data_IF_477653571403
#
_entry.id   IF_477653571403
#
_cell.length_a   1.000
_cell.length_b   1.000
_cell.length_c   1.000
_cell.angle_alpha   90.00
_cell.angle_beta   90.00
_cell.angle_gamma   90.00
#
_symmetry.space_group_name_H-M   'P 1'
#
loop_
_entity.id
_entity.type
_entity.pdbx_description
1 polymer ?
#
# COMPACT_ATOMS: atom_id res chain seq x y z
N UNK A 1 -35.43 63.04 11.54
CA UNK A 1 -35.52 63.06 13.12
C UNK A 1 -34.14 62.33 13.63
N UNK A 2 -32.87 63.14 13.72
CA UNK A 2 -32.45 63.61 14.25
C UNK A 2 -32.36 63.17 15.65
N UNK A 3 -30.83 62.49 15.72
CA UNK A 3 -30.21 62.02 17.03
C UNK A 3 -28.79 62.17 17.17
N UNK A 4 -27.89 62.73 16.68
CA UNK A 4 -26.53 63.13 17.41
C UNK A 4 -26.31 62.64 19.07
N UNK A 5 -25.51 62.37 19.08
CA UNK A 5 -24.91 61.66 20.47
C UNK A 5 -23.56 61.89 20.52
N UNK A 6 -23.14 63.10 21.35
CA UNK A 6 -21.90 63.57 21.40
C UNK A 6 -20.97 62.46 22.41
N UNK A 7 -19.89 62.26 22.11
CA UNK A 7 -19.32 61.81 22.53
C UNK A 7 -17.52 62.68 23.12
N UNK A 8 -18.00 62.90 24.52
CA UNK A 8 -17.38 63.67 25.43
C UNK A 8 -15.87 63.14 25.07
N UNK A 9 -14.76 64.19 24.82
CA UNK A 9 -13.60 64.33 24.56
C UNK A 9 -13.01 64.31 26.30
N UNK A 10 -12.30 63.35 27.06
CA UNK A 10 -11.51 63.54 27.78
C UNK A 10 -9.81 64.14 27.42
N UNK A 11 -9.66 65.17 28.57
CA UNK A 11 -8.44 65.41 28.30
C UNK A 11 -7.34 64.58 28.93
N UNK A 12 -6.21 64.39 27.58
CA UNK A 12 -4.93 63.86 27.99
C UNK A 12 -4.45 64.82 28.65
N UNK A 13 -3.89 64.54 29.32
CA UNK A 13 -2.64 64.86 30.41
C UNK A 13 -1.11 64.08 30.07
N UNK A 14 -0.70 65.47 29.14
CA UNK A 14 0.92 65.56 28.62
C UNK A 14 2.17 64.95 29.77
N UNK A 15 2.24 63.87 29.69
CA UNK A 15 3.56 63.61 31.04
C UNK A 15 4.92 63.93 30.14
N UNK A 16 5.70 65.25 31.17
CA UNK A 16 6.73 65.66 30.92
C UNK A 16 7.64 64.48 30.04
N UNK A 17 8.30 64.70 29.01
CA UNK A 17 9.23 63.97 28.56
C UNK A 17 10.64 63.71 29.09
N UNK A 18 10.49 64.52 30.50
CA UNK A 18 12.03 65.20 30.60
C UNK A 18 12.65 63.59 32.22
N UNK A 19 11.67 62.93 32.57
CA UNK A 19 11.73 62.07 33.20
C UNK A 19 12.42 60.84 33.07
N UNK A 20 12.19 60.16 31.61
CA UNK A 20 12.38 58.77 31.28
C UNK A 20 14.20 58.47 31.12
N UNK A 21 14.83 60.12 30.87
CA UNK A 21 15.84 59.67 30.19
C UNK A 21 17.07 59.67 31.68
N UNK A 22 16.63 59.78 33.05
CA UNK A 22 17.59 60.12 34.24
C UNK A 22 17.37 58.09 34.87
N UNK A 23 16.50 57.70 34.32
CA UNK A 23 15.96 56.18 35.12
C UNK A 23 17.17 55.05 34.41
N UNK A 24 17.27 55.12 33.42
CA UNK A 24 18.35 54.88 32.54
C UNK A 24 19.90 54.90 32.96
N UNK A 25 20.06 54.92 34.08
CA UNK A 25 21.63 54.80 34.45
C UNK A 25 22.20 53.85 34.12
N UNK A 26 23.28 54.21 33.20
CA UNK A 26 23.99 53.17 32.94
C UNK A 26 24.74 52.01 33.64
N UNK A 27 23.88 50.85 33.62
CA UNK A 27 24.81 49.81 33.75
C UNK A 27 25.89 49.78 32.99
N UNK A 28 26.79 49.90 32.56
CA UNK A 28 27.99 49.38 32.03
C UNK A 28 28.08 47.79 32.43
N UNK A 29 27.87 46.97 32.20
CA UNK A 29 27.76 45.87 31.78
C UNK A 29 29.62 45.79 31.95
N UNK A 30 30.16 45.90 32.88
CA UNK A 30 31.73 45.40 33.51
C UNK A 30 31.68 43.81 32.61
N UNK A 31 32.55 43.49 31.81
CA UNK A 31 32.62 42.65 31.45
C UNK A 31 33.77 41.80 32.72
N UNK A 32 33.46 41.26 33.47
CA UNK A 32 34.37 40.52 34.18
C UNK A 32 34.81 39.51 33.51
N UNK A 33 35.85 39.84 33.32
CA UNK A 33 36.71 38.45 32.37
C UNK A 33 37.08 37.46 33.64
N UNK A 34 35.53 37.20 34.73
CA UNK A 34 36.15 36.23 35.50
C UNK A 34 35.68 34.52 34.83
N UNK A 35 36.45 33.33 35.01
CA UNK A 35 36.22 32.40 34.55
C UNK A 35 34.57 31.85 34.72
N UNK A 36 33.87 31.38 33.58
CA UNK A 36 32.39 31.25 33.50
C UNK A 36 32.61 29.72 34.69
N UNK A 37 33.89 29.40 34.34
CA UNK A 37 33.74 27.95 35.56
C UNK A 37 33.61 28.24 36.92
N UNK A 38 34.42 29.51 37.83
CA UNK A 38 34.35 29.87 39.05
C UNK A 38 33.09 29.90 39.63
N UNK A 39 32.17 30.72 38.47
CA UNK A 39 30.80 31.05 38.83
C UNK A 39 29.82 29.96 39.02
N UNK A 40 30.17 28.61 37.86
CA UNK A 40 29.46 27.93 37.77
C UNK A 40 29.69 26.89 39.08
N UNK A 41 30.58 27.11 39.58
CA UNK A 41 31.23 25.99 40.61
C UNK A 41 30.98 26.96 42.00
N UNK A 42 30.81 28.23 42.09
CA UNK A 42 30.11 29.09 43.48
C UNK A 42 28.51 28.29 43.01
N UNK A 43 27.55 28.25 42.19
CA UNK A 43 26.85 28.29 42.28
C UNK A 43 26.07 26.70 42.51
N UNK A 44 26.62 25.71 42.04
CA UNK A 44 26.70 24.35 42.55
C UNK A 44 26.79 24.05 44.15
N UNK A 45 27.92 24.53 44.21
CA UNK A 45 28.14 24.81 45.65
C UNK A 45 26.99 24.86 46.39
N UNK A 46 26.70 26.65 45.83
CA UNK A 46 25.28 26.58 46.72
C UNK A 46 24.15 26.65 46.73
N UNK A 47 23.75 26.02 45.45
CA UNK A 47 22.37 24.93 45.17
C UNK A 47 22.49 23.65 44.36
N UNK A 48 23.52 22.85 45.18
CA UNK A 48 23.41 21.44 44.27
C UNK A 48 22.38 20.78 43.42
N UNK A 49 21.21 20.57 44.17
CA UNK A 49 20.52 20.09 43.99
C UNK A 49 19.74 20.56 42.40
N UNK A 50 19.60 21.74 42.50
CA UNK A 50 18.38 22.91 41.55
C UNK A 50 19.82 22.65 40.34
N UNK A 51 20.88 23.06 40.90
CA UNK A 51 21.85 23.10 39.32
C UNK A 51 21.95 21.79 38.73
N UNK A 52 22.41 21.02 39.44
CA UNK A 52 22.05 19.42 38.89
C UNK A 52 20.97 19.33 38.37
N UNK A 53 19.57 19.25 39.01
CA UNK A 53 18.39 18.91 37.61
C UNK A 53 18.60 20.10 36.74
N UNK A 54 18.85 21.42 36.65
CA UNK A 54 18.41 22.73 35.39
C UNK A 54 19.44 21.96 34.51
N UNK A 55 20.96 21.40 35.04
CA UNK A 55 21.79 20.59 34.13
C UNK A 55 21.46 19.58 33.14
N UNK A 56 20.52 18.88 33.89
CA UNK A 56 19.89 17.21 33.33
C UNK A 56 18.59 17.79 32.96
N UNK A 57 18.01 18.86 32.98
CA UNK A 57 17.09 19.13 31.44
C UNK A 57 17.73 19.90 30.37
N UNK A 58 18.89 20.52 30.55
CA UNK A 58 19.12 21.23 29.34
C UNK A 58 20.35 20.34 28.67
N UNK A 59 20.55 19.11 29.15
CA UNK A 59 21.28 18.18 28.61
C UNK A 59 20.23 17.69 28.12
N UNK A 60 19.43 17.11 28.18
CA UNK A 60 18.18 16.16 27.67
C UNK A 60 17.36 17.02 26.85
N UNK A 61 16.94 18.65 26.89
CA UNK A 61 16.99 19.31 25.94
C UNK A 61 17.63 19.39 24.30
N UNK A 62 19.02 19.62 25.13
CA UNK A 62 20.09 19.88 24.09
C UNK A 62 20.43 17.88 23.30
N UNK A 63 19.93 16.87 24.01
CA UNK A 63 20.09 15.54 23.24
C UNK A 63 18.70 15.37 22.60
N UNK A 64 17.59 16.02 22.93
CA UNK A 64 16.32 15.87 22.12
C UNK A 64 16.34 16.59 21.11
N UNK A 65 17.15 17.60 20.93
CA UNK A 65 17.01 18.44 19.58
C UNK A 65 18.25 17.76 18.41
N UNK A 66 19.16 17.33 19.13
CA UNK A 66 20.18 16.39 18.18
C UNK A 66 19.66 15.21 17.41
N UNK A 67 18.85 14.65 18.75
CA UNK A 67 18.04 13.12 18.01
C UNK A 67 17.00 13.89 17.37
N UNK A 68 16.06 15.03 17.16
CA UNK A 68 15.41 15.16 16.58
C UNK A 68 15.87 16.16 14.99
N UNK A 69 16.60 16.48 15.33
CA UNK A 69 17.91 17.17 13.97
C UNK A 69 18.31 15.97 12.98
N UNK A 70 18.79 14.57 13.87
CA UNK A 70 19.31 13.40 13.12
C UNK A 70 18.29 12.73 12.70
N UNK A 71 17.59 12.20 13.32
CA UNK A 71 15.93 11.66 12.72
C UNK A 71 15.67 12.30 11.87
N UNK A 72 15.04 13.84 11.37
CA UNK A 72 14.47 15.04 10.36
C UNK A 72 15.71 14.27 9.15
N UNK A 73 16.93 14.89 9.29
CA UNK A 73 17.97 14.68 8.31
C UNK A 73 18.33 12.90 7.48
N UNK A 74 18.24 12.31 8.64
CA UNK A 74 17.97 10.49 8.51
C UNK A 74 16.88 10.25 7.71
N UNK A 75 15.96 10.08 8.23
CA UNK A 75 14.21 9.43 7.61
C UNK A 75 14.00 10.52 7.09
N UNK A 76 13.71 11.72 7.40
CA UNK A 76 12.65 12.67 6.99
C UNK A 76 13.65 13.53 5.36
N UNK A 77 14.84 14.17 5.41
CA UNK A 77 15.29 14.01 4.24
C UNK A 77 15.80 13.09 3.50
N UNK A 78 16.42 11.82 4.10
CA UNK A 78 17.38 10.74 3.64
C UNK A 78 16.18 10.20 2.65
N UNK A 79 14.67 10.02 2.94
CA UNK A 79 14.05 9.36 2.09
C UNK A 79 13.95 10.04 0.69
N UNK A 80 14.24 11.22 0.55
CA UNK A 80 14.18 12.07 -0.41
C UNK A 80 15.65 12.55 -1.50
N UNK A 81 16.26 11.67 -0.87
CA UNK A 81 17.87 11.92 -1.55
C UNK A 81 17.88 11.37 -3.19
N UNK A 82 16.87 10.79 -3.44
CA UNK A 82 16.47 10.54 -5.34
C UNK A 82 16.06 11.52 -5.94
N UNK A 83 15.64 12.64 -5.35
CA UNK A 83 14.84 13.63 -5.89
C UNK A 83 16.00 14.78 -5.72
N UNK A 84 15.68 15.43 -6.81
CA UNK A 84 16.26 17.30 -6.68
C UNK A 84 15.70 17.79 -5.65
N UNK A 85 16.30 18.94 -4.46
CA UNK A 85 15.77 19.61 -3.45
C UNK A 85 14.51 20.73 -3.95
N UNK A 86 14.39 21.06 -4.77
CA UNK A 86 13.26 21.64 -5.41
C UNK A 86 11.75 20.73 -5.68
N UNK A 87 12.09 19.46 -6.36
CA UNK A 87 10.96 18.70 -6.34
C UNK A 87 10.72 17.81 -5.21
N UNK A 88 11.69 17.95 -4.14
CA UNK A 88 11.61 16.96 -3.30
C UNK A 88 11.13 17.70 -2.10
N UNK A 89 11.33 19.45 -1.83
CA UNK A 89 10.25 19.75 -1.23
C UNK A 89 8.82 20.06 -1.82
N UNK A 90 8.38 20.52 -2.64
CA UNK A 90 6.88 20.02 -2.96
C UNK A 90 6.31 18.97 -2.67
N UNK A 91 6.88 17.77 -3.12
CA UNK A 91 6.62 16.35 -2.84
C UNK A 91 5.99 16.16 -0.98
N UNK A 92 7.19 16.27 -0.22
CA UNK A 92 6.88 16.57 1.13
C UNK A 92 5.79 17.28 1.33
N UNK A 93 5.40 17.98 0.87
CA UNK A 93 4.26 19.00 1.68
C UNK A 93 2.76 17.68 0.40
N UNK A 94 3.25 17.85 -0.41
CA UNK A 94 1.80 16.33 -1.23
C UNK A 94 1.60 15.77 0.03
N UNK A 95 2.95 14.66 0.17
CA UNK A 95 2.76 13.51 1.12
C UNK A 95 2.56 14.41 2.46
N UNK A 96 2.59 14.85 3.23
CA UNK A 96 1.95 15.66 4.64
C UNK A 96 0.63 15.84 4.10
N UNK A 97 -0.01 16.58 3.74
CA UNK A 97 -1.30 16.72 3.22
C UNK A 97 -2.16 14.85 2.83
N UNK A 98 -1.26 13.80 2.66
CA UNK A 98 -1.66 12.92 2.26
C UNK A 98 -2.08 12.25 3.64
N UNK A 99 -1.22 12.26 3.96
CA UNK A 99 -0.81 10.88 5.16
C UNK A 99 -0.85 11.75 6.67
N UNK A 100 -0.80 13.13 6.66
CA UNK A 100 -0.73 13.39 8.60
C UNK A 100 -1.99 14.55 8.33
N UNK A 101 -2.27 15.22 7.63
CA UNK A 101 -3.25 16.32 7.30
C UNK A 101 -4.34 16.23 6.39
N UNK A 102 -5.03 15.19 6.21
CA UNK A 102 -5.88 14.78 4.71
C UNK A 102 -6.66 16.08 4.66
N UNK A 103 -5.90 16.64 3.60
CA UNK A 103 -6.36 18.04 2.71
C UNK A 103 -6.47 18.07 1.20
N UNK A 104 -7.27 16.93 0.61
CA UNK A 104 -7.08 16.43 -0.71
C UNK A 104 -7.19 17.53 -1.60
N UNK A 105 -7.63 18.91 -1.48
CA UNK A 105 -7.22 20.13 -2.61
C UNK A 105 -5.87 19.79 -2.58
N UNK A 106 -5.39 20.42 -1.39
CA UNK A 106 -4.11 21.24 -0.65
C UNK A 106 -3.00 19.58 -1.39
N UNK A 107 -3.48 18.51 -1.29
CA UNK A 107 -2.47 16.98 -1.86
C UNK A 107 -2.49 17.22 -3.11
N UNK A 108 -3.53 17.38 -3.65
CA UNK A 108 -3.63 17.40 -5.67
C UNK A 108 -2.61 18.15 -5.94
N UNK A 109 -3.15 19.74 -5.54
CA UNK A 109 -1.87 20.90 -5.44
C UNK A 109 -0.92 21.02 -6.02
N UNK A 110 -0.30 20.59 -4.66
CA UNK A 110 1.55 19.93 -4.64
C UNK A 110 1.66 18.69 -5.69
N UNK A 111 0.88 17.52 -5.16
CA UNK A 111 1.46 16.59 -6.62
C UNK A 111 1.73 17.43 -7.82
N UNK A 112 0.56 17.89 -8.11
CA UNK A 112 0.61 18.86 -9.75
C UNK A 112 2.16 19.92 -9.83
N UNK A 113 1.95 20.50 -8.90
CA UNK A 113 3.62 21.06 -8.67
C UNK A 113 4.57 20.79 -8.88
N UNK A 114 4.68 19.24 -7.69
CA UNK A 114 5.92 18.61 -8.06
C UNK A 114 6.01 18.31 -9.00
N UNK A 115 4.82 17.58 -9.94
CA UNK A 115 5.44 17.22 -11.63
C UNK A 115 5.82 18.32 -12.17
N UNK A 116 4.93 19.87 -12.65
CA UNK A 116 5.40 20.34 -12.97
C UNK A 116 6.82 21.67 -12.53
N UNK A 117 7.31 21.01 -11.53
CA UNK A 117 8.84 21.09 -11.21
C UNK A 117 9.78 20.09 -11.41
N UNK A 118 9.50 19.11 -11.61
CA UNK A 118 10.04 18.37 -11.79
C UNK A 118 10.46 17.89 -13.63
N UNK A 119 9.32 18.76 -14.81
CA UNK A 119 9.32 18.97 -16.06
C UNK A 119 10.46 20.32 -16.12
N UNK A 120 10.14 20.95 -15.41
CA UNK A 120 10.81 22.60 -15.67
C UNK A 120 12.37 22.61 -15.58
N UNK A 121 12.97 21.70 -14.53
CA UNK A 121 14.26 21.25 -14.28
C UNK A 121 14.69 20.16 -15.15
N UNK A 122 13.59 19.49 -16.23
CA UNK A 122 14.43 18.31 -17.35
C UNK A 122 14.55 17.12 -16.63
N UNK A 123 13.85 16.88 -15.28
CA UNK A 123 13.77 15.07 -15.05
C UNK A 123 13.04 14.32 -16.42
N UNK A 124 13.77 13.28 -16.36
CA UNK A 124 13.60 12.22 -17.23
C UNK A 124 11.63 11.94 -17.00
N UNK A 125 10.58 11.92 -17.41
CA UNK A 125 9.99 11.45 -17.72
C UNK A 125 9.03 10.14 -17.39
N UNK A 126 10.13 9.36 -17.54
CA UNK A 126 10.01 7.90 -17.48
C UNK A 126 10.98 7.34 -16.04
N UNK A 127 11.49 8.01 -15.67
CA UNK A 127 12.02 7.63 -14.47
C UNK A 127 11.62 6.81 -13.42
N UNK A 128 12.14 6.46 -12.51
CA UNK A 128 11.52 5.47 -11.29
C UNK A 128 10.36 6.54 -10.32
N UNK A 129 11.03 8.10 -10.21
CA UNK A 129 10.95 8.98 -9.95
C UNK A 129 9.88 9.39 -9.79
N UNK A 130 9.77 10.07 -11.01
CA UNK A 130 8.55 10.38 -11.64
C UNK A 130 7.07 9.52 -12.03
N UNK A 131 7.51 8.58 -12.43
CA UNK A 131 6.69 7.58 -12.35
C UNK A 131 5.88 7.36 -11.37
N UNK A 132 6.75 7.24 -9.98
CA UNK A 132 6.74 7.07 -8.36
C UNK A 132 5.93 8.10 -7.89
N UNK A 133 5.72 9.32 -8.39
CA UNK A 133 5.01 10.35 -8.16
C UNK A 133 3.57 10.25 -8.69
N UNK A 134 3.79 10.27 -10.27
CA UNK A 134 2.41 9.71 -11.11
C UNK A 134 1.20 8.56 -10.09
N UNK A 135 2.34 7.53 -9.97
CA UNK A 135 1.67 6.53 -9.42
C UNK A 135 0.93 6.98 -7.49
N UNK A 136 2.05 7.74 -7.20
CA UNK A 136 1.32 7.90 -5.88
C UNK A 136 0.23 9.27 -5.75
N UNK A 137 0.14 9.63 -6.34
CA UNK A 137 -1.09 10.71 -6.99
C UNK A 137 -2.25 9.63 -7.24
N UNK A 138 -2.03 8.45 -8.49
CA UNK A 138 -3.39 7.80 -8.42
C UNK A 138 -3.75 6.61 -7.12
N UNK A 139 -2.99 6.44 -6.19
CA UNK A 139 -3.35 5.78 -4.68
C UNK A 139 -3.49 7.05 -4.20
N UNK A 140 -3.13 8.16 -4.00
CA UNK A 140 -3.94 8.92 -3.24
C UNK A 140 -5.42 9.34 -3.79
N UNK A 141 -5.72 9.23 -4.72
CA UNK A 141 -7.42 8.93 -5.33
C UNK A 141 -8.01 8.11 -5.30
N UNK A 142 -7.51 7.06 -4.92
CA UNK A 142 -8.03 5.70 -4.37
C UNK A 142 -8.07 5.69 -3.13
N UNK A 143 -7.64 6.35 -2.18
CA UNK A 143 -7.58 6.45 -0.67
C UNK A 143 -8.89 7.34 -0.10
N UNK A 144 -8.98 8.85 -0.98
CA UNK A 144 -9.96 9.57 -1.33
C UNK A 144 -11.10 8.92 -2.30
N UNK A 145 -11.47 7.91 -2.21
CA UNK A 145 -12.64 7.23 -2.80
C UNK A 145 -12.43 7.98 -4.38
N UNK A 146 -11.52 8.87 -5.25
CA UNK A 146 -12.25 8.98 -6.76
C UNK A 146 -11.41 7.75 -7.22
N UNK A 147 -11.82 6.57 -7.67
CA UNK A 147 -11.69 5.23 -8.02
C UNK A 147 -11.42 5.50 -9.32
N UNK A 148 -12.12 6.41 -10.24
CA UNK A 148 -12.10 7.19 -11.93
C UNK A 148 -10.88 7.76 -12.21
N UNK A 149 -10.96 9.02 -10.77
CA UNK A 149 -9.76 9.92 -11.14
C UNK A 149 -8.09 9.00 -11.22
N UNK A 150 -8.19 7.94 -10.09
CA UNK A 150 -7.05 7.26 -10.20
C UNK A 150 -6.87 6.10 -11.64
N UNK A 151 -7.97 5.67 -12.03
CA UNK A 151 -8.21 5.01 -13.02
C UNK A 151 -7.76 5.85 -14.49
N UNK A 152 -7.67 7.36 -14.32
CA UNK A 152 -7.32 7.91 -15.26
C UNK A 152 -6.25 8.21 -15.22
N UNK A 153 -5.45 9.07 -14.26
CA UNK A 153 -3.78 8.79 -13.79
C UNK A 153 -3.50 8.01 -14.26
N UNK A 154 -3.78 6.51 -13.76
CA UNK A 154 -2.99 5.33 -14.48
C UNK A 154 -3.11 5.15 -15.43
N UNK A 155 -3.96 5.36 -16.26
CA UNK A 155 -4.40 5.08 -18.10
C UNK A 155 -3.88 6.15 -18.85
N UNK A 156 -3.11 7.34 -18.32
CA UNK A 156 -2.41 8.07 -19.09
C UNK A 156 -1.14 7.79 -18.71
N UNK A 157 -0.66 7.42 -17.78
CA UNK A 157 0.98 6.95 -16.93
C UNK A 157 1.33 5.30 -17.90
N UNK A 158 0.09 4.94 -18.09
CA UNK A 158 0.16 3.27 -18.72
C UNK A 158 0.33 3.85 -20.59
N UNK A 159 -0.35 4.54 -21.20
CA UNK A 159 -0.31 4.55 -22.22
C UNK A 159 1.10 5.14 -22.81
N UNK A 160 1.26 6.29 -21.79
CA UNK A 160 2.78 7.44 -21.62
C UNK A 160 4.13 6.20 -21.97
N UNK A 161 3.72 5.43 -21.09
CA UNK A 161 5.14 4.16 -20.93
C UNK A 161 4.88 3.36 -22.43
N UNK A 162 3.83 3.01 -22.59
CA UNK A 162 3.57 1.75 -23.68
C UNK A 162 4.16 2.90 -25.41
N UNK A 163 3.71 4.38 -25.50
CA UNK A 163 4.03 5.11 -26.97
C UNK A 163 5.51 5.42 -26.52
N UNK A 164 5.96 5.42 -25.48
CA UNK A 164 7.47 5.37 -25.44
C UNK A 164 8.60 3.83 -25.71
N UNK A 165 8.04 2.53 -25.25
CA UNK A 165 8.05 1.24 -25.57
C UNK A 165 8.04 1.24 -27.43
N UNK A 166 7.32 1.50 -27.59
CA UNK A 166 6.66 1.14 -29.19
C UNK A 166 7.83 2.27 -29.80
N UNK A 167 8.11 3.50 -29.36
CA UNK A 167 8.88 4.40 -30.54
C UNK A 167 10.56 4.14 -30.08
N UNK A 168 10.62 3.82 -29.27
CA UNK A 168 11.87 3.90 -28.59
C UNK A 168 12.43 2.74 -27.71
N UNK A 169 11.86 1.95 -27.55
CA UNK A 169 12.11 0.26 -26.69
C UNK A 169 13.09 -0.37 -27.57
N UNK A 170 12.71 -0.60 -28.77
CA UNK A 170 13.78 -1.51 -29.48
C UNK A 170 15.33 -0.90 -29.82
N UNK A 171 15.49 0.36 -29.32
CA UNK A 171 16.93 0.74 -29.50
C UNK A 171 17.86 0.37 -28.74
N UNK A 172 19.48 -0.03 -29.45
CA UNK A 172 20.06 -0.88 -28.47
C UNK A 172 20.42 -0.04 -27.08
N UNK A 173 20.63 0.72 -27.05
CA UNK A 173 20.85 1.76 -25.97
C UNK A 173 19.96 2.05 -25.00
N UNK A 174 18.52 1.22 -24.88
CA UNK A 174 17.14 1.79 -24.34
C UNK A 174 16.72 0.50 -23.91
N UNK A 175 17.36 -0.91 -24.27
CA UNK A 175 17.02 -1.96 -23.33
C UNK A 175 16.79 -2.24 -22.34
N UNK A 176 17.92 -1.76 -20.95
CA UNK A 176 17.50 -1.58 -20.03
C UNK A 176 16.01 -0.81 -19.03
N UNK A 177 16.29 0.29 -20.16
CA UNK A 177 15.10 1.23 -19.68
C UNK A 177 13.68 0.55 -20.16
N UNK A 178 13.75 0.10 -21.18
CA UNK A 178 12.57 -0.70 -21.90
C UNK A 178 12.23 -1.90 -20.87
N UNK A 179 13.17 -2.76 -20.58
CA UNK A 179 12.57 -3.98 -19.34
C UNK A 179 12.48 -2.93 -17.98
N UNK A 180 12.44 -1.67 -17.44
CA UNK A 180 12.30 -1.26 -16.22
C UNK A 180 10.70 -0.38 -16.57
N UNK A 181 10.30 0.14 -17.98
CA UNK A 181 9.36 0.91 -17.91
C UNK A 181 8.45 -0.24 -18.28
N UNK A 182 8.60 -1.43 -19.03
CA UNK A 182 7.26 -2.95 -19.37
C UNK A 182 7.42 -3.16 -17.92
N UNK A 183 8.35 -3.40 -17.04
CA UNK A 183 7.97 -3.67 -15.73
C UNK A 183 7.26 -3.04 -15.26
N UNK A 184 6.97 -1.80 -15.24
CA UNK A 184 6.01 -0.65 -14.27
C UNK A 184 5.02 -0.83 -15.04
N UNK A 185 4.62 -0.85 -16.21
CA UNK A 185 3.47 -0.77 -16.95
C UNK A 185 2.57 -2.12 -16.63
N UNK A 186 3.04 -3.11 -16.32
CA UNK A 186 2.62 -4.19 -16.29
C UNK A 186 1.91 -4.35 -14.56
N UNK A 187 3.13 -3.57 -13.65
CA UNK A 187 2.17 -3.38 -12.12
C UNK A 187 1.26 -2.20 -12.63
N UNK A 188 1.41 -1.47 -13.97
CA UNK A 188 0.07 -0.58 -13.72
C UNK A 188 -0.90 -0.90 -13.95
N UNK A 189 -0.94 -1.81 -15.35
CA UNK A 189 -1.91 -2.69 -15.58
C UNK A 189 -2.47 -3.42 -14.81
N UNK A 190 -2.27 -3.86 -14.26
CA UNK A 190 -2.82 -4.74 -13.03
C UNK A 190 -3.50 -4.23 -11.81
N UNK A 191 -3.09 -2.96 -11.33
CA UNK A 191 -4.01 -1.99 -10.70
C UNK A 191 -5.01 -1.45 -11.19
N UNK A 192 -5.25 -1.21 -12.47
CA UNK A 192 -5.93 -0.46 -13.08
C UNK A 192 -7.19 -1.70 -13.25
N UNK A 193 -6.23 -2.73 -13.33
CA UNK A 193 -7.18 -4.03 -13.72
C UNK A 193 -8.10 -4.33 -11.95
N UNK A 194 -7.63 -3.77 -11.16
CA UNK A 194 -7.81 -4.16 -9.70
C UNK A 194 -8.96 -2.92 -9.46
N UNK A 195 -8.96 -1.83 -10.09
CA UNK A 195 -10.15 -1.05 -9.96
C UNK A 195 -10.61 -0.76 -10.40
N UNK A 196 -10.74 -1.52 -11.64
CA UNK A 196 -12.03 -1.90 -12.73
C UNK A 196 -12.80 -3.03 -11.83
N UNK A 197 -12.55 -4.21 -11.40
CA UNK A 197 -13.12 -5.12 -10.88
C UNK A 197 -13.58 -4.98 -9.80
N UNK A 198 -13.27 -3.83 -8.83
CA UNK A 198 -13.75 -3.33 -7.58
C UNK A 198 -15.15 -2.96 -7.57
N UNK A 199 -15.90 -3.28 -6.32
CA UNK A 199 -17.41 -3.02 -6.08
C UNK A 199 -17.66 -1.15 -6.26
N UNK A 200 -16.73 -0.42 -6.25
CA UNK A 200 -17.04 0.58 -6.77
C UNK A 200 -17.09 1.32 -8.16
N UNK A 201 -16.30 0.79 -9.09
CA UNK A 201 -16.38 0.95 -10.50
C UNK A 201 -16.94 -0.65 -10.96
N UNK A 202 -16.76 -1.62 -10.95
CA UNK A 202 -17.72 -3.06 -11.53
C UNK A 202 -17.44 -3.20 -12.79
N UNK A 203 -16.73 -2.31 -13.93
CA UNK A 203 -15.99 -2.67 -15.33
C UNK A 203 -15.74 -4.35 -15.31
N UNK A 204 -15.83 -5.06 -15.10
CA UNK A 204 -15.34 -6.31 -15.28
C UNK A 204 -14.39 -6.61 -16.54
N UNK A 205 -14.96 -6.34 -17.88
CA UNK A 205 -14.68 -6.34 -19.17
C UNK A 205 -13.61 -5.38 -19.29
N UNK A 206 -13.46 -4.75 -18.66
CA UNK A 206 -12.11 -3.75 -18.83
C UNK A 206 -11.19 -4.45 -17.48
N UNK A 207 -11.34 -4.61 -16.94
CA UNK A 207 -10.67 -5.29 -15.83
C UNK A 207 -10.11 -6.44 -16.57
N UNK A 208 -10.90 -7.14 -16.92
CA UNK A 208 -10.47 -8.21 -17.80
C UNK A 208 -9.12 -7.77 -19.14
N UNK A 209 -9.45 -6.85 -19.83
CA UNK A 209 -8.86 -6.28 -20.97
C UNK A 209 -7.23 -6.20 -20.16
N UNK A 210 -7.46 -5.03 -18.96
CA UNK A 210 -6.02 -4.90 -18.97
C UNK A 210 -4.95 -6.12 -18.11
N UNK A 211 -5.63 -7.06 -17.61
CA UNK A 211 -5.26 -8.13 -16.52
C UNK A 211 -4.64 -8.73 -17.48
N UNK A 212 -5.65 -9.44 -18.57
CA UNK A 212 -5.12 -10.17 -19.17
C UNK A 212 -3.86 -9.82 -20.42
N UNK A 213 -3.47 -8.30 -20.62
CA UNK A 213 -2.47 -7.94 -21.20
C UNK A 213 -1.28 -8.20 -20.17
N UNK A 214 -1.34 -7.97 -19.00
CA UNK A 214 -0.38 -8.02 -18.08
C UNK A 214 0.17 -9.31 -18.21
N UNK A 215 -0.81 -10.13 -17.72
CA UNK A 215 -0.38 -11.31 -17.88
C UNK A 215 0.15 -12.17 -19.28
N UNK A 216 -0.32 -11.81 -20.26
CA UNK A 216 0.19 -12.34 -21.63
C UNK A 216 1.78 -11.50 -21.77
N UNK A 217 1.63 -10.43 -21.66
CA UNK A 217 3.03 -9.77 -21.46
C UNK A 217 4.55 -9.95 -20.76
N UNK A 218 3.83 -10.67 -19.55
CA UNK A 218 4.58 -11.66 -18.13
C UNK A 218 5.07 -12.19 -18.84
N UNK A 219 4.13 -13.25 -19.11
CA UNK A 219 4.35 -15.12 -19.94
C UNK A 219 5.32 -14.51 -20.99
N UNK A 220 5.04 -14.14 -21.81
CA UNK A 220 5.65 -13.88 -23.02
C UNK A 220 7.25 -13.27 -22.92
N UNK A 221 7.28 -12.22 -22.29
CA UNK A 221 9.17 -11.71 -21.94
C UNK A 221 9.65 -12.69 -21.01
N UNK A 222 8.89 -13.61 -20.27
CA UNK A 222 9.67 -14.72 -19.08
C UNK A 222 10.23 -16.15 -20.35
N UNK A 223 9.31 -16.08 -21.02
CA UNK A 223 9.49 -17.38 -22.13
C UNK A 223 10.78 -16.87 -23.30
N UNK A 224 10.19 -15.39 -23.50
CA UNK A 224 11.45 -15.12 -24.29
C UNK A 224 12.95 -15.09 -23.56
N UNK A 225 12.98 -14.88 -22.44
CA UNK A 225 14.10 -14.52 -21.41
C UNK A 225 14.97 -16.01 -21.43
N UNK A 226 13.87 -17.01 -21.15
CA UNK A 226 14.08 -18.97 -21.23
C UNK A 226 14.81 -19.22 -22.74
N UNK A 227 14.05 -18.50 -23.77
CA UNK A 227 14.71 -19.46 -24.68
C UNK A 227 15.55 -18.66 -25.66
N UNK A 228 15.78 -17.47 -25.46
CA UNK A 228 16.52 -16.38 -25.86
C UNK A 228 17.71 -16.39 -25.48
N UNK A 229 17.81 -16.61 -23.85
CA UNK A 229 18.45 -15.94 -23.11
C UNK A 229 18.48 -14.53 -22.67
N UNK A 230 18.79 -13.66 -21.62
CA UNK A 230 19.23 -12.19 -21.33
C UNK A 230 20.15 -11.68 -22.29
N UNK A 231 19.70 -10.34 -22.67
CA UNK A 231 20.35 -9.72 -23.67
C UNK A 231 21.70 -8.79 -23.04
N UNK A 232 22.25 -8.16 -23.27
CA UNK A 232 23.53 -7.33 -22.48
C UNK A 232 22.55 -5.92 -22.54
N UNK A 233 23.01 -5.76 -21.07
CA UNK A 233 21.93 -4.16 -20.79
C UNK A 233 20.99 -4.76 -20.46
N UNK A 234 20.44 -5.67 -20.53
CA UNK A 234 18.99 -5.92 -20.10
C UNK A 234 18.44 -6.20 -19.28
N UNK A 235 18.51 -5.13 -17.99
CA UNK A 235 17.73 -5.40 -16.46
C UNK A 235 17.31 -6.78 -16.72
N UNK A 236 16.51 -6.73 -14.73
CA UNK A 236 16.12 -8.17 -14.33
C UNK A 236 14.59 -7.91 -14.90
N UNK A 237 14.35 -8.92 -14.72
CA UNK A 237 12.75 -9.25 -14.89
C UNK A 237 12.12 -9.17 -14.15
N UNK A 238 10.94 -9.47 -13.62
CA UNK A 238 9.43 -9.93 -12.69
C UNK A 238 10.24 -10.92 -11.91
N UNK A 239 10.26 -11.14 -10.86
CA UNK A 239 10.31 -12.46 -10.09
C UNK A 239 9.19 -13.28 -10.16
N UNK A 240 9.45 -14.53 -9.36
CA UNK A 240 8.55 -15.56 -9.51
C UNK A 240 7.36 -15.27 -8.68
N UNK A 241 7.19 -14.56 -7.01
CA UNK A 241 6.47 -14.32 -6.84
C UNK A 241 5.45 -12.92 -7.65
N UNK A 242 6.39 -11.83 -8.28
CA UNK A 242 5.37 -11.11 -8.86
C UNK A 242 4.50 -12.01 -10.07
N UNK A 243 5.14 -12.46 -11.13
CA UNK A 243 4.68 -13.43 -11.99
C UNK A 243 3.34 -13.55 -11.62
N UNK A 244 3.40 -14.64 -10.32
CA UNK A 244 2.28 -15.29 -9.42
C UNK A 244 0.97 -13.88 -8.91
N UNK A 245 1.59 -13.20 -8.71
CA UNK A 245 0.25 -12.22 -8.01
C UNK A 245 0.02 -11.88 -9.57
N UNK A 246 0.53 -11.53 -10.65
CA UNK A 246 -0.31 -11.45 -11.66
C UNK A 246 -1.50 -12.42 -12.54
N UNK A 247 -0.98 -13.60 -12.36
CA UNK A 247 -1.70 -14.76 -12.33
C UNK A 247 -2.97 -14.71 -11.45
N UNK A 248 -2.82 -14.45 -10.34
CA UNK A 248 -3.65 -14.29 -9.32
C UNK A 248 -4.54 -13.27 -9.37
N UNK A 249 -4.67 -12.31 -9.87
CA UNK A 249 -5.46 -10.96 -10.24
C UNK A 249 -5.93 -11.59 -10.95
N UNK A 250 -5.55 -12.18 -12.26
CA UNK A 250 -6.36 -12.14 -13.42
C UNK A 250 -7.63 -13.44 -12.60
N UNK A 251 -6.93 -14.30 -11.99
CA UNK A 251 -7.61 -15.54 -11.37
C UNK A 251 -8.87 -14.78 -10.77
N UNK A 252 -8.32 -13.59 -9.58
CA UNK A 252 -9.10 -13.22 -8.95
C UNK A 252 -10.94 -12.83 -9.86
N UNK A 253 -10.00 -11.94 -10.59
CA UNK A 253 -11.57 -11.55 -11.65
C UNK A 253 -12.11 -12.22 -12.02
N UNK A 254 -11.85 -14.09 -12.82
CA UNK A 254 -12.25 -14.63 -13.81
C UNK A 254 -13.36 -15.28 -12.40
N UNK A 255 -13.15 -15.47 -10.93
CA UNK A 255 -13.64 -15.91 -10.11
C UNK A 255 -14.43 -15.00 -9.83
N UNK A 256 -14.24 -13.73 -9.52
CA UNK A 256 -15.11 -12.51 -9.21
C UNK A 256 -17.16 -12.78 -10.32
N UNK A 257 -16.20 -13.24 -11.54
CA UNK A 257 -17.23 -13.37 -12.49
C UNK A 257 -17.99 -14.64 -13.18
N UNK A 258 -17.69 -15.07 -12.09
CA UNK A 258 -18.17 -16.97 -11.76
C UNK A 258 -17.21 -17.75 -12.82
N UNK A 259 -16.42 -17.58 -13.65
CA UNK A 259 -15.58 -18.10 -14.44
C UNK A 259 -14.67 -18.86 -14.12
N UNK A 260 -14.93 -20.03 -13.13
CA UNK A 260 -14.18 -20.59 -12.55
C UNK A 260 -13.37 -21.78 -13.31
N UNK A 261 -13.58 -22.06 -14.33
CA UNK A 261 -13.26 -22.50 -14.90
C UNK A 261 -11.81 -22.46 -15.47
N UNK A 262 -11.87 -21.14 -15.97
CA UNK A 262 -10.33 -20.27 -16.20
C UNK A 262 -9.67 -19.43 -15.21
N UNK A 263 -10.49 -19.52 -14.04
CA UNK A 263 -9.67 -19.34 -12.81
C UNK A 263 -8.67 -20.01 -11.67
N UNK A 264 -9.24 -21.44 -12.14
CA UNK A 264 -8.57 -22.74 -11.80
C UNK A 264 -6.92 -22.93 -12.00
N UNK A 265 -6.75 -22.81 -13.52
CA UNK A 265 -5.29 -23.26 -13.80
C UNK A 265 -4.53 -21.41 -13.58
N UNK A 266 -5.39 -20.29 -13.22
CA UNK A 266 -4.21 -19.25 -12.80
C UNK A 266 -3.74 -19.74 -11.81
N UNK A 267 -4.92 -19.79 -10.92
CA UNK A 267 -4.41 -19.93 -9.21
C UNK A 267 -3.03 -21.42 -8.86
N UNK A 268 -3.43 -22.31 -10.22
CA UNK A 268 -2.52 -23.66 -10.42
C UNK A 268 -1.18 -23.20 -10.35
N UNK A 269 -0.84 -22.46 -11.43
CA UNK A 269 0.47 -21.46 -12.21
C UNK A 269 0.59 -20.57 -10.97
N UNK A 270 -0.09 -19.81 -10.46
CA UNK A 270 0.25 -18.94 -9.33
C UNK A 270 0.82 -19.37 -8.23
N UNK A 271 0.43 -20.49 -7.19
CA UNK A 271 0.83 -21.20 -6.57
C UNK A 271 2.19 -22.24 -7.14
N UNK A 272 2.65 -22.54 -7.89
CA UNK A 272 3.41 -22.69 -8.73
C UNK A 272 5.00 -22.26 -8.58
N UNK A 273 4.24 -20.41 -8.82
CA UNK A 273 5.57 -19.96 -8.74
C UNK A 273 5.49 -19.09 -7.01
N UNK A 274 5.08 -19.32 -6.09
CA UNK A 274 4.82 -19.02 -4.97
C UNK A 274 5.86 -19.80 -4.53
N UNK A 275 6.30 -19.69 -3.11
CA UNK A 275 7.28 -19.87 -2.08
C UNK A 275 6.66 -21.23 -1.49
N UNK A 276 7.11 -22.65 -1.38
CA UNK A 276 5.73 -23.57 -1.05
C UNK A 276 5.40 -23.39 0.12
N UNK A 277 6.15 -22.95 1.24
CA UNK A 277 5.72 -22.27 2.73
C UNK A 277 6.10 -21.10 3.10
N UNK A 278 4.96 -20.39 2.22
CA UNK A 278 4.02 -19.06 2.78
C UNK A 278 2.57 -19.42 2.77
N UNK A 279 2.41 -18.16 4.25
CA UNK A 279 0.69 -17.96 3.99
C UNK A 279 -0.34 -17.56 2.99
N UNK A 280 0.58 -17.19 1.99
CA UNK A 280 0.26 -16.33 0.84
C UNK A 280 0.06 -17.88 -0.43
N UNK A 281 0.69 -18.99 0.05
CA UNK A 281 0.46 -20.35 -0.74
C UNK A 281 -0.58 -20.82 -0.44
N UNK A 282 -1.03 -20.82 1.19
CA UNK A 282 -2.75 -21.47 1.42
C UNK A 282 -3.44 -20.80 0.98
N UNK A 283 -3.30 -19.35 0.88
CA UNK A 283 -4.64 -18.54 0.38
C UNK A 283 -4.71 -19.04 -1.04
N UNK A 284 -3.73 -18.79 -1.83
CA UNK A 284 -4.15 -19.27 -3.20
C UNK A 284 -4.26 -20.67 -3.18
N UNK A 285 -3.78 -21.82 -2.25
CA UNK A 285 -4.62 -22.97 -2.20
C UNK A 285 -5.71 -22.92 -2.08
N UNK A 286 -6.69 -22.00 -1.46
CA UNK A 286 -8.11 -22.21 -0.89
C UNK A 286 -8.43 -21.54 -2.30
N UNK A 287 -8.52 -20.43 -2.90
CA UNK A 287 -8.88 -19.85 -4.13
C UNK A 287 -8.97 -20.88 -5.09
N UNK A 288 -7.96 -21.62 -4.98
CA UNK A 288 -8.35 -22.70 -6.09
C UNK A 288 -9.29 -23.88 -5.91
N UNK A 289 -9.16 -24.31 -4.64
CA UNK A 289 -10.02 -25.04 -3.97
C UNK A 289 -11.79 -24.78 -4.45
N UNK A 290 -11.99 -23.39 -3.62
CA UNK A 290 -13.32 -23.31 -4.16
C UNK A 290 -13.49 -22.99 -5.49
N UNK A 291 -12.72 -22.42 -6.64
CA UNK A 291 -12.83 -22.55 -7.85
C UNK A 291 -13.14 -24.05 -8.58
N UNK A 292 -12.22 -25.05 -8.23
CA UNK A 292 -12.43 -26.06 -8.51
C UNK A 292 -13.62 -27.00 -8.33
N UNK A 293 -14.03 -26.47 -7.30
CA UNK A 293 -15.32 -27.18 -6.73
C UNK A 293 -16.87 -26.41 -7.34
N UNK A 294 -16.58 -25.52 -7.90
CA UNK A 294 -17.59 -24.61 -8.43
C UNK A 294 -17.75 -24.43 -10.44
N UNK A 295 -16.63 -24.75 -10.73
CA UNK A 295 -16.13 -24.42 -11.90
C UNK A 295 -17.67 -25.44 -12.64
N UNK A 296 -17.78 -25.30 -14.16
CA UNK A 296 -18.51 -26.02 -15.04
C UNK A 296 -17.38 -26.26 -16.46
N UNK A 297 -16.67 -27.19 -16.20
CA UNK A 297 -15.87 -27.49 -17.52
C UNK A 297 -16.75 -27.52 -18.62
N UNK A 298 -16.05 -26.95 -19.73
CA UNK A 298 -16.85 -26.82 -21.36
C UNK A 298 -17.05 -28.42 -21.45
N UNK A 299 -17.82 -28.67 -22.32
CA UNK A 299 -18.17 -30.06 -23.06
C UNK A 299 -17.03 -30.28 -24.42
N UNK A 300 -16.16 -31.52 -23.85
CA UNK A 300 -15.14 -31.50 -25.03
C UNK A 300 -15.64 -32.50 -25.63
N UNK A 301 -16.15 -32.56 -27.25
CA UNK A 301 -16.49 -33.69 -28.26
C UNK A 301 -15.78 -35.16 -28.01
N UNK A 302 -16.22 -35.82 -27.75
CA UNK A 302 -15.06 -37.19 -26.89
C UNK A 302 -15.09 -37.70 -25.79
N UNK A 303 -15.12 -36.55 -25.03
CA UNK A 303 -14.39 -36.48 -23.60
C UNK A 303 -15.84 -36.93 -22.81
N UNK A 304 -15.99 -37.86 -21.55
CA UNK A 304 -16.90 -37.53 -20.62
C UNK A 304 -16.77 -36.54 -19.73
N UNK A 305 -17.56 -35.82 -19.64
CA UNK A 305 -17.48 -34.59 -18.21
C UNK A 305 -17.16 -35.21 -17.64
N UNK A 306 -16.48 -34.27 -16.92
CA UNK A 306 -15.67 -34.94 -15.17
C UNK A 306 -16.57 -34.49 -14.31
N UNK A 307 -16.73 -35.61 -13.61
CA UNK A 307 -18.11 -35.86 -12.75
C UNK A 307 -18.33 -34.34 -11.25
N UNK A 308 -19.66 -34.32 -11.07
CA UNK A 308 -18.91 -33.04 -9.87
C UNK A 308 -19.00 -33.36 -8.64
N UNK A 309 -19.11 -35.17 -7.87
CA UNK A 309 -18.19 -35.35 -6.84
C UNK A 309 -16.50 -35.75 -7.20
N UNK A 310 -16.33 -35.94 -8.19
CA UNK A 310 -15.03 -35.61 -8.67
C UNK A 310 -14.24 -34.36 -8.29
N UNK A 311 -14.83 -33.09 -8.54
CA UNK A 311 -14.21 -31.74 -8.74
C UNK A 311 -14.75 -31.42 -7.03
N UNK A 312 -15.39 -31.84 -6.83
CA UNK A 312 -15.52 -31.77 -4.90
C UNK A 312 -14.60 -32.18 -4.49
N UNK A 313 -14.38 -33.68 -4.55
CA UNK A 313 -13.06 -34.31 -3.46
C UNK A 313 -11.68 -33.47 -4.01
N UNK A 314 -11.35 -33.21 -5.03
CA UNK A 314 -10.68 -32.56 -5.85
C UNK A 314 -10.13 -31.16 -4.90
N UNK A 315 -10.96 -30.51 -4.67
CA UNK A 315 -11.33 -29.25 -3.76
C UNK A 315 -10.86 -29.51 -2.54
N UNK A 316 -11.58 -30.38 -2.00
CA UNK A 316 -11.62 -30.51 -0.83
C UNK A 316 -10.05 -31.05 -0.23
N UNK A 317 -9.55 -31.75 -1.09
CA UNK A 317 -8.02 -31.90 -1.33
C UNK A 317 -6.60 -30.55 -1.30
N UNK A 318 -7.24 -29.92 -1.86
CA UNK A 318 -6.58 -28.53 -2.17
C UNK A 318 -7.08 -27.97 -0.71
N UNK A 319 -8.33 -28.09 0.07
CA UNK A 319 -8.58 -27.00 1.21
C UNK A 319 -7.74 -27.81 2.46
N UNK A 320 -7.93 -28.85 2.29
CA UNK A 320 -6.80 -29.53 3.50
C UNK A 320 -5.70 -29.77 3.23
N UNK A 321 -5.15 -29.26 1.98
CA UNK A 321 -3.09 -29.13 1.73
C UNK A 321 -3.45 -27.70 2.26
N UNK A 322 -4.49 -26.40 1.93
CA UNK A 322 -3.77 -24.97 2.72
C UNK A 322 -4.00 -25.22 4.25
N UNK A 323 -5.06 -25.82 4.68
CA UNK A 323 -5.29 -25.84 6.39
C UNK A 323 -3.42 -26.37 7.10
N UNK A 324 -3.23 -27.75 5.87
CA UNK A 324 -1.87 -28.26 6.61
C UNK A 324 -0.61 -27.01 6.22
N UNK A 325 -0.29 -26.49 5.19
CA UNK A 325 0.96 -25.76 4.79
C UNK A 325 0.49 -24.48 5.78
N UNK A 326 -0.49 -23.71 6.51
CA UNK A 326 -0.85 -22.59 6.85
C UNK A 326 -0.41 -22.91 7.85
N UNK A 327 -0.80 -24.04 8.76
CA UNK A 327 -0.70 -24.73 10.73
C UNK A 327 0.77 -24.76 10.90
N UNK A 328 1.59 -25.38 9.49
CA UNK A 328 3.22 -26.01 9.78
C UNK A 328 4.16 -24.64 9.35
N UNK A 329 3.44 -23.69 9.19
CA UNK A 329 4.51 -22.25 9.34
C UNK A 329 3.96 -21.52 11.00
N UNK A 330 5.77 -21.46 11.24
CA UNK A 330 5.80 -20.30 12.79
C UNK A 330 6.45 -19.28 12.57
N UNK A 331 6.34 -18.88 13.94
CA UNK A 331 6.80 -17.49 14.10
C UNK A 331 8.66 -17.38 13.84
N UNK A 332 8.88 -16.36 13.31
CA UNK A 332 8.12 -15.05 12.42
C UNK A 332 7.65 -15.33 11.22
N UNK A 333 7.40 -16.37 10.77
CA UNK A 333 7.14 -16.07 9.17
C UNK A 333 5.52 -16.89 9.13
N UNK A 334 4.78 -16.81 10.17
CA UNK A 334 3.31 -16.80 10.37
C UNK A 334 3.16 -15.70 10.75
N UNK A 335 2.19 -15.34 9.40
CA UNK A 335 1.00 -13.74 9.78
C UNK A 335 -0.22 -14.31 9.76
N UNK A 336 -1.00 -13.40 9.84
CA UNK A 336 -2.21 -13.13 10.32
C UNK A 336 -2.91 -13.81 8.77
N UNK A 337 -2.34 -13.66 7.85
CA UNK A 337 -2.70 -14.09 6.55
C UNK A 337 -2.85 -15.97 6.93
N UNK A 338 -1.91 -16.53 7.70
CA UNK A 338 -2.13 -17.75 7.79
C UNK A 338 -3.57 -18.35 8.69
N UNK A 339 -3.29 -17.29 9.98
CA UNK A 339 -5.18 -17.75 10.46
C UNK A 339 -6.25 -17.51 9.69
N UNK A 340 -5.85 -16.26 8.50
CA UNK A 340 -7.26 -16.05 8.13
C UNK A 340 -7.47 -17.27 6.72
N UNK A 341 -6.63 -17.76 6.19
CA UNK A 341 -6.52 -18.85 5.31
C UNK A 341 -6.82 -20.10 5.89
N UNK A 342 -6.74 -20.20 7.27
CA UNK A 342 -7.23 -21.17 7.76
C UNK A 342 -8.98 -21.07 8.08
N UNK A 343 -9.43 -20.25 8.48
CA UNK A 343 -10.44 -20.00 8.82
C UNK A 343 -11.16 -20.27 7.45
N UNK A 344 -10.81 -19.41 6.18
CA UNK A 344 -11.46 -19.58 5.18
C UNK A 344 -11.33 -20.91 4.53
N UNK A 345 -10.11 -21.76 4.82
CA UNK A 345 -10.27 -23.21 3.80
C UNK A 345 -11.37 -23.58 4.86
N UNK A 346 -11.23 -23.76 6.03
CA UNK A 346 -12.58 -24.50 7.21
C UNK A 346 -13.86 -24.35 6.71
N UNK A 347 -14.13 -23.14 6.07
CA UNK A 347 -15.37 -22.18 5.46
C UNK A 347 -15.59 -23.32 4.50
N UNK A 348 -14.78 -23.57 3.66
CA UNK A 348 -15.00 -23.93 2.31
C UNK A 348 -15.03 -25.37 2.44
N UNK A 349 -14.42 -25.77 3.55
CA UNK A 349 -15.14 -27.79 4.03
C UNK A 349 -16.66 -27.62 4.27
N UNK A 350 -16.64 -26.60 4.40
CA UNK A 350 -17.94 -26.80 5.17
C UNK A 350 -19.12 -26.87 3.80
N UNK A 351 -18.81 -25.93 2.59
CA UNK A 351 -19.44 -25.87 1.41
C UNK A 351 -19.40 -27.33 0.78
N UNK A 352 -17.77 -27.89 1.00
CA UNK A 352 -17.90 -29.41 0.42
C UNK A 352 -18.66 -30.11 0.69
N UNK A 353 -19.10 -30.00 2.11
CA UNK A 353 -19.90 -30.96 2.86
C UNK A 353 -21.20 -30.81 2.78
N UNK A 354 -21.81 -29.99 2.51
CA UNK A 354 -22.99 -29.12 1.97
C UNK A 354 -23.78 -29.24 0.42
N UNK A 355 -22.42 -29.31 -0.34
CA UNK A 355 -22.49 -29.97 -2.16
C UNK A 355 -22.78 -31.27 -2.18
N UNK A 356 -22.05 -31.94 -0.72
CA UNK A 356 -22.51 -33.78 -0.64
C UNK A 356 -23.72 -33.95 0.02
N UNK A 357 -24.23 -33.11 0.49
CA UNK A 357 -25.43 -33.43 1.70
C UNK A 357 -25.05 -33.73 2.60
N UNK A 358 -23.67 -34.42 3.19
CA UNK A 358 -23.99 -34.10 4.56
C UNK A 358 -23.74 -32.76 5.39
N UNK A 359 -25.27 -32.61 5.70
CA UNK A 359 -25.66 -31.35 6.58
C UNK A 359 -25.18 -31.52 8.00
N UNK A 360 -24.98 -32.69 8.58
CA UNK A 360 -23.94 -32.36 9.95
C UNK A 360 -22.38 -32.14 9.65
N UNK A 361 -21.92 -32.97 9.22
CA UNK A 361 -20.49 -32.34 8.90
C UNK A 361 -20.52 -30.90 8.32
N UNK A 362 -21.07 -30.20 7.41
CA UNK A 362 -21.23 -28.67 6.92
C UNK A 362 -21.46 -27.78 8.01
N UNK A 363 -22.51 -28.25 8.69
CA UNK A 363 -22.53 -27.68 10.52
C UNK A 363 -21.51 -27.40 11.24
N UNK A 364 -21.02 -28.23 11.12
CA UNK A 364 -19.36 -28.68 12.35
C UNK A 364 -18.54 -27.76 11.65
N UNK A 365 -18.40 -27.36 10.09
CA UNK A 365 -17.21 -27.02 9.77
C UNK A 365 -17.50 -25.48 9.80
N UNK A 366 -18.67 -25.07 9.92
CA UNK A 366 -19.09 -23.68 9.47
C UNK A 366 -18.67 -23.16 11.26
N UNK A 367 -19.31 -23.94 12.28
CA UNK A 367 -18.95 -23.31 13.74
C UNK A 367 -17.74 -23.63 13.83
N UNK A 368 -17.20 -24.00 13.69
CA UNK A 368 -15.40 -23.82 13.40
C UNK A 368 -14.88 -22.70 12.64
N UNK A 369 -15.12 -22.60 11.38
CA UNK A 369 -14.72 -21.56 11.01
C UNK A 369 -15.13 -19.93 11.79
N UNK A 370 -16.56 -20.49 12.06
CA UNK A 370 -17.10 -19.01 12.99
C UNK A 370 -16.03 -18.75 14.21
N UNK A 371 -15.71 -20.05 14.81
CA UNK A 371 -15.01 -19.53 16.00
C UNK A 371 -13.45 -19.69 15.64
N UNK A 372 -12.91 -19.91 14.72
CA UNK A 372 -11.44 -19.45 14.33
C UNK A 372 -11.89 -17.75 13.91
N UNK A 373 -12.83 -17.38 13.18
CA UNK A 373 -12.99 -16.06 12.40
C UNK A 373 -13.01 -15.17 13.95
N UNK A 374 -14.08 -15.69 14.83
CA UNK A 374 -14.46 -14.70 16.18
C UNK A 374 -12.89 -14.23 16.88
N UNK A 375 -11.59 -15.54 16.83
CA UNK A 375 -10.30 -15.22 17.73
C UNK A 375 -9.54 -14.44 17.22
N UNK A 376 -9.66 -14.28 16.00
CA UNK A 376 -8.92 -13.22 15.06
C UNK A 376 -10.04 -12.09 14.93
N UNK A 377 -11.13 -12.32 15.16
CA UNK A 377 -11.75 -10.90 15.04
C UNK A 377 -12.56 -10.20 13.12
N UNK A 378 -12.22 -11.54 12.64
CA UNK A 378 -12.46 -11.39 11.26
C UNK A 378 -14.01 -11.64 10.88
N UNK A 379 -14.56 -10.05 11.07
CA UNK A 379 -16.00 -9.94 10.80
C UNK A 379 -16.83 -10.68 10.02
N UNK A 380 -16.22 -10.72 8.70
CA UNK A 380 -16.80 -11.08 7.13
C UNK A 380 -16.63 -13.05 7.41
N UNK A 381 -15.39 -13.30 7.94
CA UNK A 381 -15.99 -14.87 8.24
C UNK A 381 -16.82 -14.92 9.20
N UNK A 382 -17.14 -14.44 10.69
CA UNK A 382 -18.43 -14.47 11.53
C UNK A 382 -19.66 -14.59 10.65
N UNK A 383 -19.65 -13.42 9.75
CA UNK A 383 -21.07 -12.84 8.95
C UNK A 383 -21.43 -13.95 7.65
N UNK A 384 -20.21 -14.89 7.14
CA UNK A 384 -20.41 -15.72 6.34
C UNK A 384 -21.10 -17.20 6.43
N UNK A 385 -20.21 -16.90 7.77
CA UNK A 385 -20.44 -18.49 8.18
C UNK A 385 -22.16 -18.81 9.31
N UNK A 386 -22.35 -17.42 9.68
CA UNK A 386 -23.72 -17.34 10.30
C UNK A 386 -24.76 -17.38 9.15
N UNK A 387 -24.36 -16.72 7.48
CA UNK A 387 -25.45 -17.11 6.84
C UNK A 387 -25.42 -18.43 6.42
N UNK A 388 -24.35 -19.34 6.03
CA UNK A 388 -24.32 -20.46 6.08
C UNK A 388 -25.05 -21.18 7.19
N UNK A 389 -24.84 -21.23 8.25
CA UNK A 389 -25.75 -22.21 9.15
C UNK A 389 -27.09 -21.73 9.43
N UNK A 390 -27.64 -19.94 8.97
CA UNK A 390 -29.41 -19.99 8.94
C UNK A 390 -29.84 -20.79 7.96
N UNK A 391 -28.96 -20.59 6.73
CA UNK A 391 -29.21 -21.27 5.04
C UNK A 391 -29.69 -23.11 5.74
N UNK A 392 -28.54 -23.61 6.51
CA UNK A 392 -28.28 -24.92 6.90
C UNK A 392 -30.28 -25.16 7.73
N UNK A 393 -30.15 -24.41 8.60
CA UNK A 393 -31.49 -24.32 9.52
C UNK A 393 -32.78 -24.43 8.66
N UNK A 394 -32.97 -24.01 7.98
CA UNK A 394 -34.19 -23.99 6.98
C UNK A 394 -34.20 -25.27 5.89
N UNK A 395 -33.31 -26.05 5.66
CA UNK A 395 -33.13 -27.15 5.08
C UNK A 395 -33.88 -28.66 6.12
#
# INVERSE_FOLDING_TARGET
MSGTRCLRQLPVRSVPRATIQEALGQRRFQSSKGSTYGAAKKLFKAYPYSVSLASMFILFGAGGLVFVNYYYHAYIIGAFKQFPEPVAKELRKALYFTNQDLKPHQAIKFYKKTLRVAEEIGMDPFSDEVLGIKIQLAAFMEKIQKYHKAIQVLEIVRNDCLDWIEEFGDKPENVGKRTRILEKTVAISLKIGELYSGEYVKEPELAEEKLVWAVETTLRELQRRETEGVKPGEGKWLNREQIGASLEALGNNYEAQDQHYLASPLFLQAINMSPPKSCHTAVLMNNLSISVAQQTPPSIPGQAPVSRPTLVNNARAWAIKAIDVATNIAPPERTEECDLACAVATHNLGEFAEMDGDIAAARLKYDEAKSLSKVMGFTEGISNADAALKRLSKK
#
